data_IF_743876501828
#
_entry.id   IF_743876501828
#
_cell.length_a   1.000
_cell.length_b   1.000
_cell.length_c   1.000
_cell.angle_alpha   90.00
_cell.angle_beta   90.00
_cell.angle_gamma   90.00
#
_symmetry.space_group_name_H-M   'P 1'
#
loop_
_entity.id
_entity.type
_entity.pdbx_description
1 polymer ?
#
# COMPACT_ATOMS: atom_id res chain seq x y z
N UNK A 1 -7.55 -37.88 22.42
CA UNK A 1 -6.25 -38.05 21.01
C UNK A 1 -5.44 -36.90 21.37
N UNK A 2 -4.62 -37.62 22.49
CA UNK A 2 -3.17 -36.09 22.74
C UNK A 2 -2.02 -36.46 22.40
N UNK A 3 -1.93 -36.80 21.21
CA UNK A 3 -0.53 -36.95 20.34
C UNK A 3 0.28 -35.71 19.73
N UNK A 4 -0.33 -35.15 19.61
CA UNK A 4 0.13 -33.36 18.67
C UNK A 4 0.85 -32.51 19.64
N UNK A 5 0.39 -32.38 20.93
CA UNK A 5 0.72 -30.97 21.56
C UNK A 5 2.39 -31.57 22.14
N UNK A 6 2.39 -32.86 22.30
CA UNK A 6 4.08 -33.80 22.61
C UNK A 6 4.57 -33.49 21.67
N UNK A 7 4.28 -33.33 20.26
CA UNK A 7 5.53 -33.60 19.23
C UNK A 7 5.90 -32.62 19.06
N UNK A 8 4.63 -30.81 19.11
CA UNK A 8 5.62 -29.71 18.76
C UNK A 8 6.25 -29.30 19.93
N UNK A 9 6.25 -29.75 21.20
CA UNK A 9 7.35 -29.37 22.36
C UNK A 9 8.38 -30.48 21.81
N UNK A 10 8.45 -31.49 21.55
CA UNK A 10 9.62 -32.24 21.26
C UNK A 10 10.27 -31.04 20.10
N UNK A 11 9.99 -31.23 19.06
CA UNK A 11 10.40 -30.63 17.47
C UNK A 11 10.58 -28.91 17.78
N UNK A 12 9.93 -28.25 18.87
CA UNK A 12 10.80 -27.28 19.83
C UNK A 12 12.13 -27.11 20.70
N UNK A 13 12.32 -28.22 21.37
CA UNK A 13 13.12 -28.67 22.12
C UNK A 13 14.40 -28.86 21.28
N UNK A 14 14.27 -30.11 20.17
CA UNK A 14 15.20 -30.20 19.47
C UNK A 14 16.06 -29.26 18.37
N UNK A 15 15.43 -28.19 18.03
CA UNK A 15 15.80 -26.78 17.18
C UNK A 15 16.56 -25.83 18.03
N UNK A 16 16.77 -26.42 19.57
CA UNK A 16 17.56 -25.14 20.16
C UNK A 16 18.83 -26.06 20.67
N UNK A 17 19.24 -26.85 20.28
CA UNK A 17 20.07 -27.67 21.20
C UNK A 17 21.19 -28.30 19.84
N UNK A 18 20.64 -28.18 18.32
CA UNK A 18 21.91 -28.84 17.59
C UNK A 18 22.19 -27.75 16.34
N UNK A 19 23.73 -27.75 17.01
CA UNK A 19 24.40 -26.75 15.98
C UNK A 19 25.18 -27.33 15.00
N UNK A 20 24.73 -27.87 14.38
CA UNK A 20 25.84 -28.06 12.97
C UNK A 20 24.65 -27.68 11.51
N UNK A 21 25.54 -26.72 10.93
CA UNK A 21 24.94 -26.15 9.19
C UNK A 21 24.05 -27.31 8.53
N UNK A 22 24.30 -28.88 8.52
CA UNK A 22 24.13 -30.25 7.50
C UNK A 22 23.03 -30.62 8.23
N UNK A 23 23.26 -30.74 9.51
CA UNK A 23 21.35 -31.00 10.08
C UNK A 23 20.31 -30.21 10.06
N UNK A 24 20.82 -28.74 10.00
CA UNK A 24 19.70 -27.99 9.92
C UNK A 24 18.95 -28.08 8.26
N UNK A 25 19.94 -27.99 6.88
CA UNK A 25 19.47 -28.20 5.88
C UNK A 25 18.40 -29.51 5.79
N UNK A 26 19.06 -30.60 6.72
CA UNK A 26 18.23 -32.03 6.20
C UNK A 26 16.83 -31.83 7.33
N UNK A 27 17.03 -31.28 8.12
CA UNK A 27 15.46 -31.09 9.13
C UNK A 27 14.58 -29.98 8.50
N UNK A 28 14.84 -28.96 7.97
CA UNK A 28 13.94 -27.88 6.92
C UNK A 28 12.98 -29.26 6.09
N UNK A 29 13.97 -29.61 5.40
CA UNK A 29 13.66 -30.74 3.79
C UNK A 29 12.38 -31.70 4.54
N UNK A 30 12.51 -32.18 6.05
CA UNK A 30 11.83 -32.68 6.39
C UNK A 30 10.61 -32.42 6.58
N UNK A 31 10.87 -30.96 7.03
CA UNK A 31 9.84 -30.07 7.55
C UNK A 31 8.72 -29.72 6.72
N UNK A 32 9.06 -29.63 5.46
CA UNK A 32 8.64 -29.41 4.18
C UNK A 32 7.66 -30.62 3.68
N UNK A 33 7.96 -32.03 4.09
CA UNK A 33 7.14 -32.89 3.73
C UNK A 33 6.25 -32.73 4.77
N UNK A 34 6.30 -32.51 5.80
CA UNK A 34 5.00 -33.03 6.77
C UNK A 34 3.71 -31.70 6.07
N UNK A 35 3.08 -32.69 5.70
CA UNK A 35 1.62 -32.39 5.66
C UNK A 35 0.57 -32.73 6.86
N UNK A 36 -0.32 -31.44 7.69
CA UNK A 36 -1.64 -31.78 8.24
C UNK A 36 -2.69 -31.84 7.78
N UNK A 37 -3.51 -32.68 7.48
CA UNK A 37 -4.88 -32.85 7.06
C UNK A 37 -4.47 -32.79 5.11
N UNK A 38 -3.50 -33.31 4.56
CA UNK A 38 -2.86 -33.00 3.14
C UNK A 38 -2.11 -31.51 2.50
N UNK A 39 -1.85 -30.88 3.94
CA UNK A 39 -1.67 -29.54 3.06
C UNK A 39 -0.43 -28.83 4.29
N UNK A 40 0.56 -28.73 3.95
CA UNK A 40 1.96 -28.29 4.82
C UNK A 40 1.44 -27.73 5.45
N UNK A 41 2.32 -28.27 6.74
CA UNK A 41 2.21 -27.35 8.29
C UNK A 41 2.18 -25.82 8.32
N UNK A 42 2.78 -25.52 7.59
CA UNK A 42 3.01 -23.58 7.69
C UNK A 42 1.97 -23.32 6.97
N UNK A 43 1.15 -23.87 5.98
CA UNK A 43 -0.26 -23.07 4.99
C UNK A 43 -1.57 -22.99 6.59
N UNK A 44 -1.68 -24.29 7.37
CA UNK A 44 -1.97 -24.11 8.38
C UNK A 44 -2.20 -22.85 9.87
N UNK A 45 -0.46 -23.14 9.91
CA UNK A 45 -0.31 -21.86 11.11
C UNK A 45 -0.75 -20.88 10.29
N UNK A 46 -0.76 -20.22 8.86
CA UNK A 46 -1.43 -19.13 8.32
C UNK A 46 -2.94 -19.00 8.45
N UNK A 47 -3.34 -19.75 7.93
CA UNK A 47 -4.86 -20.00 8.13
C UNK A 47 -5.07 -19.96 9.53
N UNK A 48 -4.90 -20.38 10.43
CA UNK A 48 -5.77 -19.99 11.62
C UNK A 48 -4.91 -17.99 12.09
N UNK A 49 -4.15 -18.02 11.74
CA UNK A 49 -3.74 -16.15 11.86
C UNK A 49 -4.91 -15.33 10.67
N UNK A 50 -5.16 -15.69 9.62
CA UNK A 50 -5.86 -14.99 9.06
C UNK A 50 -7.39 -15.23 9.17
N UNK A 51 -7.91 -16.91 10.19
CA UNK A 51 -9.43 -16.62 10.51
C UNK A 51 -9.65 -15.83 11.98
N UNK A 52 -8.11 -15.50 12.73
CA UNK A 52 -8.47 -14.70 13.88
C UNK A 52 -8.90 -13.39 13.63
N UNK A 53 -8.04 -13.26 12.20
CA UNK A 53 -7.87 -11.91 11.80
C UNK A 53 -9.38 -11.26 11.24
N UNK A 54 -10.24 -12.11 10.87
CA UNK A 54 -11.52 -12.50 10.10
C UNK A 54 -12.42 -12.54 10.97
N UNK A 55 -11.76 -13.51 12.06
CA UNK A 55 -12.91 -13.39 13.79
C UNK A 55 -13.42 -12.18 13.88
N UNK A 56 -12.03 -11.49 14.69
CA UNK A 56 -12.13 -10.08 14.90
C UNK A 56 -12.92 -9.34 14.12
N UNK A 57 -12.54 -8.83 12.91
CA UNK A 57 -13.57 -8.08 12.03
C UNK A 57 -14.41 -8.34 12.15
N UNK A 58 -15.59 -9.73 11.92
CA UNK A 58 -16.63 -10.03 12.34
C UNK A 58 -17.26 -9.56 13.57
N UNK A 59 -16.70 -10.17 14.60
CA UNK A 59 -16.96 -9.16 15.94
C UNK A 59 -17.48 -7.81 16.31
N UNK A 60 -16.41 -7.14 15.56
CA UNK A 60 -17.03 -5.92 15.65
C UNK A 60 -17.95 -5.46 14.56
N UNK A 61 -18.36 -6.29 13.65
CA UNK A 61 -19.83 -5.64 12.87
C UNK A 61 -20.73 -6.42 13.30
N UNK A 62 -20.98 -7.04 14.16
CA UNK A 62 -21.88 -7.93 14.77
C UNK A 62 -22.33 -6.92 16.35
N UNK A 63 -21.36 -5.71 17.19
CA UNK A 63 -21.93 -5.28 18.17
C UNK A 63 -23.25 -4.40 18.04
N UNK A 64 -24.07 -4.53 18.49
CA UNK A 64 -25.75 -3.82 18.52
C UNK A 64 -25.27 -2.34 18.57
N UNK A 65 -25.79 -1.62 17.69
CA UNK A 65 -25.95 -0.33 17.95
C UNK A 65 -27.19 0.07 18.80
N UNK A 66 -26.64 0.86 20.25
CA UNK A 66 -28.02 1.36 21.21
C UNK A 66 -27.87 3.06 20.44
N UNK A 67 -29.88 2.61 20.39
CA UNK A 67 -30.24 4.23 20.33
C UNK A 67 -29.90 5.36 20.99
N UNK A 68 -29.57 6.29 20.37
CA UNK A 68 -29.14 7.66 21.26
C UNK A 68 -30.13 8.09 22.14
N UNK A 69 -29.67 8.50 23.01
CA UNK A 69 -30.53 9.16 23.95
C UNK A 69 -31.58 10.20 23.99
N UNK A 70 -32.90 10.35 24.28
CA UNK A 70 -33.66 11.14 24.18
C UNK A 70 -33.61 12.53 24.49
N UNK A 71 -33.57 13.95 23.70
CA UNK A 71 -33.48 15.08 24.12
C UNK A 71 -33.86 15.52 25.45
N UNK A 72 -32.94 15.99 26.32
CA UNK A 72 -32.91 16.54 27.98
C UNK A 72 -33.93 17.96 27.42
N UNK A 73 -34.59 18.53 28.11
CA UNK A 73 -35.30 19.32 27.98
C UNK A 73 -34.49 20.65 28.52
N UNK A 74 -34.61 22.07 28.10
CA UNK A 74 -33.93 23.15 28.40
C UNK A 74 -33.93 23.62 29.83
N UNK A 75 -32.81 23.69 30.74
CA UNK A 75 -33.16 24.05 31.74
C UNK A 75 -32.63 25.75 31.60
N UNK A 76 -33.41 26.62 32.24
CA UNK A 76 -33.78 27.95 32.70
C UNK A 76 -32.49 28.84 33.01
N UNK A 77 -32.08 29.96 31.83
CA UNK A 77 -31.12 30.92 32.15
C UNK A 77 -31.21 31.75 33.42
N UNK A 78 -29.91 31.33 34.46
CA UNK A 78 -29.43 32.38 35.26
C UNK A 78 -28.44 33.39 34.66
N UNK A 79 -28.85 34.61 34.29
CA UNK A 79 -27.85 35.36 33.81
C UNK A 79 -26.39 35.73 35.08
N UNK A 80 -25.29 35.32 34.08
CA UNK A 80 -24.00 35.64 35.25
C UNK A 80 -23.36 35.87 34.24
N UNK A 81 -22.40 37.27 35.08
CA UNK A 81 -21.48 38.19 34.30
C UNK A 81 -20.42 37.81 33.31
N UNK A 82 -20.04 38.77 32.13
CA UNK A 82 -19.15 38.62 30.73
C UNK A 82 -18.27 38.12 31.34
N UNK A 83 -16.95 37.47 31.03
CA UNK A 83 -16.07 37.38 31.35
C UNK A 83 -15.05 38.65 30.07
N UNK A 84 -13.86 39.17 30.90
CA UNK A 84 -12.94 40.01 29.79
C UNK A 84 -13.01 39.88 28.62
N UNK A 85 -13.03 41.08 27.43
CA UNK A 85 -12.49 40.79 26.01
C UNK A 85 -11.11 40.21 25.78
N UNK A 86 -10.99 39.23 25.40
CA UNK A 86 -9.78 38.90 25.27
C UNK A 86 -9.16 39.22 23.46
N UNK A 87 -8.32 40.04 23.19
CA UNK A 87 -8.19 40.59 21.99
C UNK A 87 -8.52 39.91 20.84
N UNK A 88 -8.93 39.96 19.61
CA UNK A 88 -9.49 39.00 18.58
C UNK A 88 -8.25 38.84 18.33
N UNK A 89 -8.32 37.25 18.64
CA UNK A 89 -6.87 36.53 17.80
C UNK A 89 -7.65 36.86 16.24
N UNK A 90 -6.32 37.35 15.61
CA UNK A 90 -6.59 37.29 14.04
C UNK A 90 -6.62 36.24 13.42
N UNK A 91 -7.43 35.95 12.56
CA UNK A 91 -7.87 34.85 11.80
C UNK A 91 -7.03 34.05 11.36
N UNK A 92 -5.65 33.49 11.44
CA UNK A 92 -4.67 33.29 10.83
C UNK A 92 -4.91 31.98 9.46
N UNK A 93 -6.43 31.54 9.67
CA UNK A 93 -7.06 30.69 8.65
C UNK A 93 -6.57 31.27 7.20
N UNK A 94 -6.28 30.19 6.40
CA UNK A 94 -6.44 30.05 4.85
C UNK A 94 -7.62 30.17 4.67
N UNK A 95 -7.92 31.24 3.75
CA UNK A 95 -9.76 31.07 2.76
C UNK A 95 -8.83 29.70 1.83
N UNK A 96 -9.80 28.94 1.66
CA UNK A 96 -9.71 28.07 0.28
C UNK A 96 -10.01 28.43 -0.99
N UNK A 97 -9.00 28.64 -2.08
CA UNK A 97 -9.42 29.19 -3.54
C UNK A 97 -10.53 27.53 -3.96
N UNK A 98 -10.77 28.21 -5.39
CA UNK A 98 -11.44 26.99 -5.94
C UNK A 98 -10.26 25.43 -5.86
N UNK A 99 -11.27 24.34 -5.84
CA UNK A 99 -10.89 23.23 -5.54
C UNK A 99 -10.08 22.78 -7.58
N UNK A 100 -8.69 22.61 -7.72
CA UNK A 100 -8.29 22.11 -8.75
C UNK A 100 -8.97 20.36 -9.08
N UNK A 101 -9.14 20.41 -10.32
CA UNK A 101 -9.52 19.17 -10.51
C UNK A 101 -8.02 18.45 -11.33
N UNK A 102 -7.95 17.46 -10.75
CA UNK A 102 -6.47 16.79 -11.60
C UNK A 102 -6.67 16.56 -13.09
N UNK A 103 -5.78 17.46 -13.85
CA UNK A 103 -5.56 17.25 -15.04
C UNK A 103 -5.15 15.49 -15.05
N UNK A 104 -5.49 14.63 -16.21
CA UNK A 104 -4.83 13.42 -16.17
C UNK A 104 -3.23 13.37 -16.45
N UNK A 105 -2.70 14.72 -16.72
CA UNK A 105 -1.94 14.48 -17.16
C UNK A 105 -0.57 15.19 -16.92
N UNK A 106 -0.91 16.10 -15.35
CA UNK A 106 -0.02 17.12 -14.68
C UNK A 106 1.38 15.89 -13.73
N UNK A 107 2.06 15.22 -15.03
CA UNK A 107 2.36 13.80 -14.45
C UNK A 107 4.13 14.65 -14.87
N UNK A 108 5.15 14.85 -14.02
CA UNK A 108 6.55 14.43 -14.09
C UNK A 108 6.50 14.79 -16.14
N UNK A 109 7.40 15.65 -16.02
CA UNK A 109 7.83 15.51 -17.40
C UNK A 109 9.65 14.56 -17.61
N UNK A 110 9.61 13.75 -18.17
CA UNK A 110 10.47 12.80 -18.54
C UNK A 110 10.64 11.42 -17.82
N UNK A 111 8.99 11.11 -17.40
CA UNK A 111 8.75 9.93 -16.43
C UNK A 111 9.30 8.57 -16.49
N UNK A 112 10.19 7.72 -16.56
CA UNK A 112 10.61 6.67 -17.05
C UNK A 112 9.51 5.29 -16.64
N UNK A 113 8.20 5.32 -16.92
CA UNK A 113 7.22 4.42 -16.63
C UNK A 113 6.08 5.10 -17.89
N UNK A 114 4.96 3.87 -18.12
CA UNK A 114 4.47 3.76 -19.17
C UNK A 114 3.06 4.89 -18.84
N UNK A 115 2.51 5.36 -19.88
CA UNK A 115 1.06 6.07 -19.71
C UNK A 115 0.01 4.53 -19.81
N UNK A 116 -0.25 5.11 -18.98
CA UNK A 116 -1.87 3.67 -18.26
C UNK A 116 -2.87 3.45 -19.43
N UNK A 117 -3.17 4.91 -19.67
CA UNK A 117 -4.24 5.95 -20.60
C UNK A 117 -3.68 5.06 -21.78
N UNK A 118 -2.91 5.30 -22.86
CA UNK A 118 -2.32 4.64 -23.93
C UNK A 118 -1.06 3.50 -23.38
N UNK A 119 -1.20 2.27 -23.15
CA UNK A 119 -0.30 1.98 -22.92
C UNK A 119 0.37 1.02 -24.20
N UNK A 120 1.90 1.18 -23.66
CA UNK A 120 2.73 0.92 -25.04
C UNK A 120 3.65 -0.07 -24.42
N UNK A 121 4.17 -1.38 -24.62
CA UNK A 121 4.77 -2.45 -24.45
C UNK A 121 6.12 -1.71 -24.32
N UNK A 122 7.36 -1.73 -23.43
CA UNK A 122 8.50 -1.22 -23.27
C UNK A 122 9.43 -2.04 -24.03
N UNK A 123 10.41 -0.85 -24.90
CA UNK A 123 11.26 -1.14 -25.78
C UNK A 123 11.97 -2.47 -25.45
N UNK A 124 12.65 -3.08 -24.50
CA UNK A 124 13.00 -4.39 -23.86
C UNK A 124 12.36 -5.31 -24.15
N UNK A 125 10.79 -5.53 -24.14
CA UNK A 125 10.48 -6.18 -24.53
C UNK A 125 9.70 -6.76 -26.01
N UNK A 126 9.75 -5.58 -26.56
CA UNK A 126 9.81 -5.92 -28.09
C UNK A 126 11.71 -6.13 -28.99
N UNK A 127 12.03 -5.88 -28.03
CA UNK A 127 13.97 -5.87 -28.42
C UNK A 127 14.21 -7.56 -28.34
N UNK A 128 13.29 -8.13 -27.60
CA UNK A 128 13.74 -9.80 -27.25
C UNK A 128 13.35 -10.70 -28.47
N UNK A 129 14.46 -11.12 -29.09
CA UNK A 129 14.77 -11.88 -30.12
C UNK A 129 13.76 -13.06 -30.60
N UNK A 130 13.43 -13.55 -31.24
CA UNK A 130 12.01 -14.48 -31.35
C UNK A 130 13.05 -15.82 -31.69
N UNK A 131 14.25 -15.82 -31.66
CA UNK A 131 14.77 -17.44 -31.12
C UNK A 131 15.38 -17.49 -30.00
N UNK A 132 15.29 -16.63 -28.82
CA UNK A 132 15.38 -16.34 -27.39
C UNK A 132 13.95 -16.80 -26.93
N UNK A 133 12.96 -15.99 -27.68
CA UNK A 133 11.88 -16.57 -26.90
C UNK A 133 11.62 -18.22 -27.08
N UNK A 134 11.59 -18.72 -28.29
CA UNK A 134 11.66 -20.20 -28.58
C UNK A 134 12.49 -21.43 -27.35
N UNK A 135 13.52 -20.39 -26.91
CA UNK A 135 14.19 -21.51 -26.30
C UNK A 135 14.10 -21.13 -24.84
N UNK A 136 13.46 -20.61 -24.53
CA UNK A 136 12.65 -19.96 -23.01
C UNK A 136 11.96 -20.70 -22.61
N UNK A 137 12.67 -21.83 -21.52
CA UNK A 137 11.80 -22.55 -20.91
C UNK A 137 10.67 -22.63 -20.22
N UNK A 138 9.42 -23.56 -20.20
CA UNK A 138 8.54 -23.17 -19.72
C UNK A 138 8.46 -23.21 -18.02
N UNK A 139 7.98 -21.86 -17.61
CA UNK A 139 7.66 -21.63 -16.12
C UNK A 139 7.61 -22.89 -15.44
N UNK A 140 7.58 -23.23 -14.21
CA UNK A 140 7.25 -24.09 -12.96
C UNK A 140 5.81 -23.89 -13.50
N UNK A 141 5.57 -25.51 -13.19
CA UNK A 141 3.39 -25.57 -13.49
C UNK A 141 3.19 -24.52 -12.43
N UNK A 142 3.20 -24.83 -11.04
CA UNK A 142 2.53 -23.52 -10.75
C UNK A 142 2.76 -22.10 -11.08
N UNK A 143 3.86 -21.89 -11.50
CA UNK A 143 4.46 -20.57 -11.87
C UNK A 143 3.03 -20.04 -13.05
N UNK A 144 3.30 -21.47 -13.89
CA UNK A 144 2.55 -21.37 -15.56
C UNK A 144 0.98 -21.01 -15.41
N UNK A 145 0.35 -21.95 -13.75
CA UNK A 145 -0.77 -21.96 -13.15
C UNK A 145 -1.42 -20.61 -13.10
N UNK A 146 -0.56 -20.01 -12.50
CA UNK A 146 -0.96 -18.51 -11.95
C UNK A 146 -1.07 -17.18 -13.29
N UNK A 147 -0.62 -17.43 -13.99
CA UNK A 147 -0.23 -16.85 -15.66
C UNK A 147 -1.32 -16.77 -15.99
N UNK A 148 -1.38 -18.31 -16.61
CA UNK A 148 -2.64 -18.97 -16.94
C UNK A 148 -3.84 -18.06 -16.27
N UNK A 149 -4.19 -18.45 -15.51
CA UNK A 149 -5.15 -17.13 -14.88
C UNK A 149 -5.33 -16.52 -15.42
N UNK A 150 -4.61 -15.47 -15.55
CA UNK A 150 -4.57 -13.99 -15.72
C UNK A 150 -5.08 -13.88 -17.09
N UNK A 151 -4.52 -14.80 -18.24
CA UNK A 151 -4.70 -14.85 -19.30
C UNK A 151 -5.82 -15.43 -20.42
N UNK A 152 -6.10 -16.46 -19.30
CA UNK A 152 -7.30 -17.08 -19.49
C UNK A 152 -8.95 -16.96 -19.55
N UNK A 153 -8.62 -16.07 -17.94
CA UNK A 153 -9.88 -15.50 -17.31
C UNK A 153 -9.63 -13.93 -18.74
N UNK A 154 -8.93 -13.46 -18.95
CA UNK A 154 -8.89 -12.09 -19.95
C UNK A 154 -9.62 -12.68 -20.81
N UNK A 155 -9.33 -13.36 -21.45
CA UNK A 155 -10.34 -14.11 -23.05
C UNK A 155 -11.39 -14.33 -22.40
N UNK A 156 -11.59 -15.12 -21.58
CA UNK A 156 -12.89 -15.81 -21.38
C UNK A 156 -13.69 -14.71 -21.17
N UNK A 157 -13.60 -13.34 -20.76
CA UNK A 157 -14.45 -12.13 -20.14
C UNK A 157 -14.68 -11.50 -22.10
N UNK A 158 -13.64 -10.98 -22.65
CA UNK A 158 -13.48 -11.11 -23.74
C UNK A 158 -15.08 -12.15 -25.15
N UNK A 159 -14.41 -13.37 -24.73
CA UNK A 159 -15.28 -14.52 -25.18
C UNK A 159 -17.27 -13.80 -24.89
N UNK A 160 -16.71 -13.74 -23.65
CA UNK A 160 -18.14 -13.94 -22.89
C UNK A 160 -19.02 -12.43 -24.07
N UNK A 161 -18.39 -11.32 -24.12
CA UNK A 161 -18.96 -9.67 -24.36
C UNK A 161 -18.98 -10.28 -25.91
N UNK A 162 -18.40 -11.46 -26.66
CA UNK A 162 -18.45 -11.72 -28.00
C UNK A 162 -19.77 -12.62 -28.18
N UNK A 163 -20.02 -12.95 -27.25
CA UNK A 163 -21.29 -13.82 -27.59
C UNK A 163 -22.48 -13.08 -26.51
N UNK A 164 -21.97 -11.80 -26.41
CA UNK A 164 -23.35 -11.19 -25.90
C UNK A 164 -24.24 -11.52 -24.43
N UNK A 165 -22.76 -12.29 -23.85
CA UNK A 165 -23.05 -12.34 -22.75
C UNK A 165 -22.37 -11.54 -21.68
N UNK A 166 -22.61 -11.41 -20.38
CA UNK A 166 -21.88 -10.92 -19.23
C UNK A 166 -21.06 -11.91 -19.15
N UNK A 167 -19.54 -11.18 -18.67
CA UNK A 167 -18.43 -12.04 -17.62
C UNK A 167 -18.72 -12.54 -16.33
N UNK A 168 -18.26 -13.81 -16.33
CA UNK A 168 -18.50 -14.32 -14.70
C UNK A 168 -18.12 -13.79 -13.59
N UNK A 169 -18.50 -13.07 -12.39
CA UNK A 169 -17.68 -12.92 -11.25
C UNK A 169 -16.53 -13.88 -11.35
N UNK A 170 -16.49 -15.06 -11.57
CA UNK A 170 -15.56 -16.31 -11.03
C UNK A 170 -14.42 -16.10 -12.10
N UNK A 171 -14.58 -15.59 -13.44
CA UNK A 171 -13.88 -14.58 -14.29
C UNK A 171 -12.94 -13.32 -13.31
N UNK A 172 -13.67 -12.67 -12.95
CA UNK A 172 -13.11 -11.95 -12.22
C UNK A 172 -11.69 -12.04 -11.35
N UNK A 173 -12.66 -12.99 -10.31
CA UNK A 173 -11.97 -13.61 -8.92
C UNK A 173 -10.63 -14.21 -9.29
N UNK A 174 -10.83 -15.39 -10.34
CA UNK A 174 -9.79 -15.56 -11.48
C UNK A 174 -8.53 -14.97 -12.13
N UNK A 175 -8.77 -13.93 -12.34
CA UNK A 175 -8.18 -12.82 -13.24
C UNK A 175 -7.05 -12.10 -11.82
N UNK A 176 -7.98 -11.49 -10.60
CA UNK A 176 -7.66 -11.14 -9.39
C UNK A 176 -6.48 -11.74 -8.71
N UNK A 177 -7.06 -13.23 -8.35
CA UNK A 177 -5.89 -14.28 -7.77
C UNK A 177 -4.88 -14.39 -8.76
N UNK A 178 -4.64 -14.50 -9.62
CA UNK A 178 -3.76 -14.69 -11.49
C UNK A 178 -2.71 -13.54 -10.30
N UNK A 179 -3.33 -12.14 -10.60
CA UNK A 179 -2.97 -10.82 -10.63
C UNK A 179 -1.64 -10.44 -9.40
N UNK A 180 -2.91 -11.26 -7.63
CA UNK A 180 -2.52 -11.06 -6.62
C UNK A 180 -0.84 -12.01 -6.44
N UNK A 181 -0.73 -13.24 -7.24
CA UNK A 181 -0.20 -14.41 -6.93
C UNK A 181 1.12 -13.85 -7.69
N UNK A 182 1.11 -13.40 -8.89
CA UNK A 182 1.95 -12.67 -9.87
C UNK A 182 3.20 -11.56 -9.50
N UNK A 183 2.22 -11.24 -8.46
CA UNK A 183 3.62 -9.86 -7.83
C UNK A 183 4.49 -10.42 -7.35
N UNK A 184 4.18 -11.82 -6.69
CA UNK A 184 5.40 -12.81 -5.81
C UNK A 184 6.36 -13.53 -7.13
N UNK A 185 6.10 -13.87 -7.92
CA UNK A 185 6.41 -14.94 -8.95
C UNK A 185 8.05 -14.65 -9.32
N UNK A 186 8.37 -15.31 -9.39
CA UNK A 186 9.90 -15.49 -9.72
C UNK A 186 9.95 -15.21 -11.62
N UNK A 187 10.03 -14.32 -12.41
CA UNK A 187 9.84 -14.44 -13.55
C UNK A 187 10.87 -13.54 -14.19
N UNK A 188 11.34 -14.27 -15.34
CA UNK A 188 12.48 -13.97 -16.23
C UNK A 188 11.41 -13.11 -16.75
N UNK A 189 11.99 -11.61 -17.72
CA UNK A 189 11.68 -10.88 -18.86
C UNK A 189 11.30 -11.39 -19.60
N UNK A 190 11.80 -12.93 -20.52
CA UNK A 190 11.90 -14.05 -21.48
C UNK A 190 10.14 -14.48 -21.17
N UNK A 191 10.02 -14.94 -20.30
CA UNK A 191 8.96 -15.35 -19.72
C UNK A 191 7.45 -14.55 -19.70
N UNK A 192 7.57 -13.13 -19.63
CA UNK A 192 6.47 -12.35 -19.31
C UNK A 192 6.26 -11.99 -20.95
N UNK A 193 7.21 -11.79 -22.10
CA UNK A 193 7.30 -11.44 -23.31
C UNK A 193 6.37 -12.89 -23.89
N UNK A 194 6.74 -14.05 -23.61
CA UNK A 194 6.56 -15.05 -24.25
C UNK A 194 5.14 -15.43 -24.20
N UNK A 195 4.73 -15.17 -22.83
CA UNK A 195 3.41 -14.81 -22.20
C UNK A 195 2.31 -13.81 -22.64
N UNK A 196 3.20 -12.76 -23.37
CA UNK A 196 2.24 -11.65 -24.10
C UNK A 196 2.08 -10.85 -22.81
N UNK A 197 2.22 -10.80 -21.38
CA UNK A 197 1.74 -10.47 -20.39
C UNK A 197 1.48 -8.40 -20.79
N UNK A 198 2.67 -8.04 -21.21
CA UNK A 198 2.62 -6.27 -21.64
C UNK A 198 1.65 -6.61 -22.89
N UNK A 199 1.26 -7.20 -23.37
CA UNK A 199 0.79 -6.89 -24.95
C UNK A 199 -0.49 -6.42 -25.05
N UNK A 200 -0.81 -5.30 -25.75
CA UNK A 200 -2.82 -4.70 -25.69
C UNK A 200 -3.52 -5.84 -26.16
N UNK A 201 -3.42 -6.85 -27.42
CA UNK A 201 -4.50 -7.28 -27.37
C UNK A 201 -4.70 -8.81 -26.17
N UNK A 202 -3.75 -9.30 -25.66
CA UNK A 202 -4.05 -10.28 -24.53
C UNK A 202 -3.53 -10.35 -23.30
N UNK A 203 -2.80 -9.27 -22.84
CA UNK A 203 -2.07 -8.81 -21.55
C UNK A 203 -3.19 -7.93 -20.77
N UNK A 204 -2.22 -7.67 -19.97
CA UNK A 204 -2.72 -6.57 -18.58
C UNK A 204 -3.23 -5.54 -19.02
N UNK A 205 -2.93 -4.47 -20.39
CA UNK A 205 -3.72 -3.32 -20.86
C UNK A 205 -5.05 -3.48 -20.90
N UNK A 206 -5.45 -4.98 -21.45
CA UNK A 206 -7.11 -5.20 -21.59
C UNK A 206 -7.88 -5.42 -20.50
N UNK A 207 -7.14 -5.02 -19.05
CA UNK A 207 -7.72 -5.15 -17.91
C UNK A 207 -8.06 -3.71 -18.08
N UNK A 208 -7.03 -2.58 -17.55
CA UNK A 208 -7.12 -1.39 -17.31
C UNK A 208 -7.12 -0.43 -18.14
N UNK A 209 -6.85 -0.31 -19.30
CA UNK A 209 -7.30 0.45 -20.55
C UNK A 209 -8.47 0.38 -21.11
N UNK A 210 -9.30 1.41 -20.99
CA UNK A 210 -10.57 1.73 -21.46
C UNK A 210 -11.01 1.45 -23.06
N UNK A 211 -9.84 1.99 -23.53
CA UNK A 211 -9.49 2.16 -24.85
C UNK A 211 -9.26 0.31 -25.63
N UNK A 212 -9.10 -0.43 -24.33
CA UNK A 212 -8.27 -1.96 -25.46
C UNK A 212 -9.35 -2.60 -24.35
N UNK A 213 -9.81 -2.79 -23.36
CA UNK A 213 -10.78 -3.17 -22.43
C UNK A 213 -11.74 -3.46 -23.57
N UNK A 214 -12.26 -2.92 -24.64
CA UNK A 214 -13.78 -3.55 -25.31
C UNK A 214 -15.20 -2.76 -24.29
N UNK A 215 -15.62 -3.83 -24.82
CA UNK A 215 -16.82 -3.68 -24.24
C UNK A 215 -16.82 -4.80 -22.36
N UNK A 216 -15.91 -5.03 -21.77
CA UNK A 216 -15.39 -5.52 -21.02
C UNK A 216 -15.16 -4.72 -20.18
N UNK A 217 -16.90 -4.47 -18.73
CA UNK A 217 -16.07 -3.79 -17.58
C UNK A 217 -15.54 -4.66 -16.40
N UNK A 218 -14.38 -4.33 -16.26
CA UNK A 218 -13.87 -5.12 -15.24
C UNK A 218 -13.82 -4.27 -14.44
N UNK A 219 -13.86 -4.78 -12.64
CA UNK A 219 -14.22 -4.40 -11.37
C UNK A 219 -13.20 -2.78 -11.40
N UNK A 220 -13.18 -1.86 -10.84
CA UNK A 220 -12.45 -0.80 -10.61
C UNK A 220 -11.17 -1.32 -9.60
N UNK A 221 -11.16 -2.05 -8.60
CA UNK A 221 -10.04 -2.56 -7.83
C UNK A 221 -8.75 -3.43 -8.94
N UNK A 222 -9.74 -4.40 -9.58
CA UNK A 222 -8.97 -4.83 -10.21
C UNK A 222 -8.38 -4.18 -11.78
N UNK A 223 -8.59 -3.03 -12.16
CA UNK A 223 -7.95 -1.92 -13.05
C UNK A 223 -6.48 -1.76 -12.66
N UNK A 224 -6.71 -1.57 -10.93
CA UNK A 224 -5.69 -0.59 -10.25
C UNK A 224 -4.77 -1.87 -10.29
N UNK A 225 -5.02 -3.36 -9.59
CA UNK A 225 -3.99 -4.22 -9.43
C UNK A 225 -3.85 -4.61 -10.75
N UNK A 226 -4.35 -4.53 -11.81
CA UNK A 226 -3.62 -4.64 -13.35
C UNK A 226 -2.86 -4.06 -13.69
N UNK A 227 -2.80 -2.41 -13.07
CA UNK A 227 -2.35 -0.96 -13.85
C UNK A 227 -0.55 -1.33 -12.91
N UNK A 228 -1.04 -1.51 -11.84
CA UNK A 228 -0.13 -1.62 -10.44
C UNK A 228 1.49 -2.57 -11.16
N UNK A 229 0.66 -3.93 -11.42
CA UNK A 229 1.67 -4.98 -11.93
C UNK A 229 2.38 -4.96 -13.04
N UNK A 230 1.47 -3.93 -13.96
CA UNK A 230 1.92 -3.54 -15.65
C UNK A 230 3.31 -2.78 -15.38
N UNK A 231 2.78 -1.55 -14.69
CA UNK A 231 3.83 -0.83 -14.37
C UNK A 231 5.10 -1.08 -13.64
N UNK A 232 5.31 -2.24 -12.63
CA UNK A 232 5.85 -2.97 -12.60
C UNK A 232 6.78 -3.56 -13.59
N UNK A 233 6.08 -4.33 -14.16
CA UNK A 233 6.74 -5.43 -14.88
C UNK A 233 6.96 -4.51 -15.95
N UNK A 234 6.62 -4.03 -16.73
CA UNK A 234 7.29 -2.59 -17.74
C UNK A 234 8.54 -1.95 -17.39
N UNK A 235 8.56 -1.72 -16.23
CA UNK A 235 9.98 -1.24 -15.50
C UNK A 235 10.88 -1.81 -15.59
N UNK A 236 10.53 -3.47 -16.14
CA UNK A 236 11.59 -4.74 -15.85
C UNK A 236 12.01 -5.11 -14.47
N UNK A 237 11.13 -4.43 -13.25
CA UNK A 237 11.30 -4.91 -12.07
C UNK A 237 10.40 -6.07 -12.02
N UNK A 238 11.52 -7.61 -12.15
CA UNK A 238 10.94 -8.62 -11.80
C UNK A 238 10.76 -9.89 -10.86
N UNK A 239 11.59 -8.86 -9.50
CA UNK A 239 11.71 -9.24 -8.54
C UNK A 239 10.62 -9.66 -7.73
N UNK A 240 10.52 -10.24 -6.91
CA UNK A 240 9.24 -11.13 -5.90
C UNK A 240 9.06 -10.80 -4.91
N UNK A 241 10.50 -10.11 -4.93
CA UNK A 241 10.37 -9.56 -2.88
C UNK A 241 10.44 -8.51 -2.61
N UNK A 242 9.21 -8.25 -1.57
CA UNK A 242 8.80 -7.19 -0.74
C UNK A 242 10.11 -6.06 -0.34
N UNK A 243 10.92 -6.94 -0.18
CA UNK A 243 12.41 -5.98 0.54
C UNK A 243 13.60 -6.22 -0.76
N UNK A 244 13.03 -6.20 -2.16
CA UNK A 244 14.27 -5.90 -3.11
C UNK A 244 14.45 -4.96 -3.35
N UNK A 245 15.88 -4.80 -3.19
CA UNK A 245 17.32 -3.90 -3.18
C UNK A 245 17.11 -3.13 -1.88
N UNK A 246 16.53 -4.02 -0.63
CA UNK A 246 17.02 -3.54 0.76
C UNK A 246 17.57 -4.58 1.68
N UNK A 247 18.76 -4.45 2.26
CA UNK A 247 19.24 -4.81 3.15
C UNK A 247 18.55 -5.24 4.88
N UNK A 248 17.79 -6.36 4.84
CA UNK A 248 17.40 -5.97 6.41
C UNK A 248 18.78 -6.24 7.54
N UNK A 249 18.17 -5.31 8.42
CA UNK A 249 19.07 -5.07 9.43
C UNK A 249 18.70 -6.01 10.78
N UNK A 250 19.37 -6.03 11.57
CA UNK A 250 18.99 -6.81 13.03
C UNK A 250 18.59 -5.83 13.52
N UNK A 251 17.77 -6.36 14.22
CA UNK A 251 16.71 -6.17 15.53
C UNK A 251 17.92 -5.29 16.45
N UNK A 252 18.13 -4.22 17.04
CA UNK A 252 18.98 -4.01 17.81
C UNK A 252 18.18 -4.04 19.29
N UNK A 253 18.70 -4.75 19.68
CA UNK A 253 18.61 -5.39 21.01
C UNK A 253 17.71 -3.78 21.94
N UNK A 254 16.14 -4.53 22.42
CA UNK A 254 15.18 -4.50 22.87
C UNK A 254 15.01 -3.42 24.40
N UNK A 255 16.62 -3.35 24.63
CA UNK A 255 16.52 -2.53 26.30
C UNK A 255 16.52 -1.23 26.33
N UNK A 256 16.12 -0.05 25.24
CA UNK A 256 16.05 1.13 25.31
C UNK A 256 14.74 1.16 24.59
N UNK A 257 13.42 0.25 24.59
CA UNK A 257 12.41 0.63 23.86
C UNK A 257 12.51 1.21 22.69
N UNK A 258 13.32 1.64 21.58
CA UNK A 258 13.53 1.87 20.49
C UNK A 258 14.13 0.67 19.16
N UNK A 259 12.51 0.09 18.93
CA UNK A 259 12.94 -0.92 17.92
C UNK A 259 13.69 -0.14 16.20
N UNK A 260 14.46 -0.10 16.27
CA UNK A 260 14.75 0.82 15.22
C UNK A 260 15.47 -0.49 14.48
N UNK A 261 14.44 -0.67 13.18
CA UNK A 261 15.15 -1.39 12.12
C UNK A 261 16.05 -0.35 11.73
N UNK A 262 17.43 -1.36 11.06
CA UNK A 262 18.44 -0.55 10.40
C UNK A 262 18.57 -1.01 8.67
N UNK A 263 17.24 -1.18 8.20
CA UNK A 263 17.12 -1.46 6.85
C UNK A 263 17.32 -0.34 5.92
N UNK A 264 18.50 -1.11 5.25
CA UNK A 264 18.88 0.32 4.32
C UNK A 264 19.05 -0.56 2.88
N UNK A 265 19.12 0.64 1.99
CA UNK A 265 19.56 0.43 0.44
C UNK A 265 20.72 -0.43 0.25
N UNK A 266 20.43 -1.32 -0.58
CA UNK A 266 21.77 -2.07 -1.25
C UNK A 266 22.47 -0.79 -2.06
N UNK A 267 23.59 -0.72 -2.06
CA UNK A 267 24.48 0.25 -2.87
C UNK A 267 24.01 -0.39 -4.19
N UNK A 268 24.26 -1.19 -4.46
CA UNK A 268 24.57 -1.55 -6.23
C UNK A 268 22.62 -1.31 -6.67
N UNK A 269 21.73 -1.14 -5.94
CA UNK A 269 20.04 -1.17 -6.60
C UNK A 269 19.71 -0.11 -7.32
N UNK A 270 19.51 -0.21 -8.73
CA UNK A 270 19.61 0.57 -9.09
C UNK A 270 17.84 0.88 -9.37
N UNK A 271 17.11 -0.48 -9.16
CA UNK A 271 15.65 0.64 -9.40
C UNK A 271 15.05 0.93 -8.01
N UNK A 272 15.25 2.05 -7.66
CA UNK A 272 15.18 2.84 -7.29
C UNK A 272 14.43 4.09 -7.73
N UNK A 273 13.17 4.81 -7.34
CA UNK A 273 12.35 5.16 -7.82
C UNK A 273 12.13 6.87 -7.26
N UNK A 274 12.46 7.94 -8.21
CA UNK A 274 12.51 9.13 -6.96
C UNK A 274 10.42 9.31 -6.86
N UNK A 275 10.69 10.05 -5.58
CA UNK A 275 9.29 10.40 -5.20
C UNK A 275 9.11 12.46 -5.18
N UNK A 276 10.00 12.97 -5.88
CA UNK A 276 9.68 14.63 -5.89
C UNK A 276 9.06 15.06 -6.91
N UNK A 277 7.69 14.29 -7.23
CA UNK A 277 7.03 14.95 -8.19
C UNK A 277 5.35 15.05 -7.43
N UNK A 278 4.49 16.24 -7.58
CA UNK A 278 2.91 16.01 -7.69
C UNK A 278 1.85 15.14 -8.05
N UNK A 279 1.06 15.14 -8.02
CA UNK A 279 0.06 13.96 -8.47
C UNK A 279 0.73 12.47 -7.92
N UNK A 280 -0.48 11.50 -8.72
CA UNK A 280 -0.16 10.30 -8.51
C UNK A 280 1.46 9.19 -9.30
N UNK A 281 1.76 9.99 -10.69
CA UNK A 281 3.12 9.53 -11.30
C UNK A 281 2.52 8.00 -11.64
N UNK A 282 3.50 7.54 -10.99
CA UNK A 282 3.36 5.89 -11.70
C UNK A 282 2.26 4.73 -10.33
N UNK A 283 1.50 5.54 -9.34
CA UNK A 283 1.63 5.24 -8.01
C UNK A 283 0.35 4.65 -8.74
N UNK A 284 -0.43 3.78 -8.23
CA UNK A 284 -1.90 3.11 -8.57
C UNK A 284 -2.50 3.01 -6.85
N UNK A 285 -3.80 3.59 -7.12
CA UNK A 285 -4.35 3.51 -5.66
C UNK A 285 -4.49 2.45 -5.09
N UNK A 286 -4.27 1.88 -3.74
CA UNK A 286 -4.11 0.93 -2.92
C UNK A 286 -2.84 0.13 -3.10
N UNK A 287 -2.16 0.60 -3.92
CA UNK A 287 -0.64 0.54 -3.68
C UNK A 287 0.05 0.51 -2.21
N UNK A 288 0.71 -0.99 -1.62
CA UNK A 288 0.80 -0.97 -0.75
C UNK A 288 2.54 -1.41 -0.59
N UNK A 289 2.87 -1.18 0.82
CA UNK A 289 4.62 -1.32 1.01
C UNK A 289 4.47 -1.68 2.39
N UNK A 290 5.29 -2.94 3.20
CA UNK A 290 5.64 -3.11 4.36
C UNK A 290 6.01 -2.60 5.43
N UNK A 291 7.20 -1.52 4.82
CA UNK A 291 7.68 0.17 5.23
C UNK A 291 7.86 0.92 4.51
N UNK A 292 8.14 2.13 5.63
CA UNK A 292 8.05 3.46 4.55
C UNK A 292 9.93 3.64 3.71
N UNK A 293 10.20 2.66 4.17
CA UNK A 293 11.92 2.43 3.04
C UNK A 293 11.42 1.59 1.53
N UNK A 294 10.80 0.67 1.92
CA UNK A 294 10.36 0.14 0.44
C UNK A 294 8.92 1.32 -0.01
N UNK A 295 8.33 2.42 0.28
CA UNK A 295 7.51 2.97 -0.22
C UNK A 295 8.29 4.58 -0.96
N UNK A 296 9.75 4.25 -0.56
CA UNK A 296 10.63 5.34 -0.51
C UNK A 296 11.43 4.34 -1.87
N UNK A 297 11.66 3.60 -2.08
CA UNK A 297 11.89 3.02 -3.18
C UNK A 297 11.17 2.74 -4.40
N UNK A 298 9.84 2.91 -4.59
CA UNK A 298 9.08 2.91 -5.53
C UNK A 298 8.27 4.54 -5.67
N UNK A 299 9.02 5.21 -5.32
CA UNK A 299 8.90 6.67 -5.25
C UNK A 299 8.00 7.25 -4.93
N UNK A 300 6.80 6.43 -3.43
CA UNK A 300 5.86 7.06 -3.12
C UNK A 300 6.08 8.23 -1.97
N UNK A 301 6.96 7.89 -1.64
CA UNK A 301 7.45 9.19 -0.75
C UNK A 301 9.03 8.95 -0.61
N UNK A 302 9.70 10.34 -0.22
CA UNK A 302 11.09 10.44 -0.49
C UNK A 302 11.88 10.48 1.15
N UNK A 303 11.30 9.89 2.02
CA UNK A 303 12.07 9.98 3.33
C UNK A 303 11.93 8.97 4.24
N UNK A 304 12.78 8.30 4.90
CA UNK A 304 13.28 7.16 5.27
C UNK A 304 12.06 7.29 7.00
N UNK A 305 11.89 8.32 7.35
CA UNK A 305 11.26 8.36 8.80
C UNK A 305 10.76 10.12 8.81
N UNK A 306 11.07 11.03 8.10
CA UNK A 306 10.27 12.37 8.26
C UNK A 306 8.83 11.91 7.61
N UNK A 307 7.25 12.47 7.99
CA UNK A 307 6.10 12.30 7.20
C UNK A 307 5.91 13.23 6.54
N UNK A 308 6.28 14.42 6.02
CA UNK A 308 6.53 15.09 5.03
C UNK A 308 7.51 15.05 4.02
N UNK A 309 7.53 15.15 2.95
CA UNK A 309 8.41 15.05 2.00
C UNK A 309 7.69 16.41 0.79
N UNK A 310 8.59 17.64 0.43
CA UNK A 310 8.12 18.73 -0.44
C UNK A 310 9.38 19.47 -0.92
N UNK A 311 9.16 20.52 -1.41
CA UNK A 311 9.69 21.76 -2.38
C UNK A 311 9.63 22.81 -1.52
N UNK A 312 10.21 24.24 -2.32
CA UNK A 312 9.74 24.97 -1.89
C UNK A 312 7.94 25.35 -2.65
N UNK A 313 7.85 25.05 -3.24
CA UNK A 313 6.24 24.54 -4.37
C UNK A 313 5.44 24.45 -3.50
N UNK A 314 5.67 23.07 -2.66
CA UNK A 314 4.84 22.22 -1.55
C UNK A 314 5.41 20.97 -1.28
N UNK A 315 4.18 20.58 -0.91
CA UNK A 315 4.71 19.19 -0.38
C UNK A 315 4.26 18.23 -1.33
N UNK A 316 4.97 17.44 -2.03
CA UNK A 316 4.51 16.24 -2.59
C UNK A 316 4.24 14.89 -2.44
N UNK A 317 4.30 14.70 -0.79
CA UNK A 317 3.63 13.53 -0.25
C UNK A 317 3.53 13.40 1.13
N UNK A 318 2.82 13.11 1.83
CA UNK A 318 2.91 13.18 3.55
C UNK A 318 2.31 11.42 4.49
N UNK A 319 2.81 11.28 5.12
CA UNK A 319 2.79 9.87 5.58
C UNK A 319 1.91 9.77 6.91
N UNK A 320 0.78 9.38 7.21
CA UNK A 320 -0.40 9.43 8.03
C UNK A 320 0.26 8.16 9.22
N UNK A 321 1.18 8.41 10.20
CA UNK A 321 1.47 7.41 11.01
C UNK A 321 0.97 7.50 12.13
N UNK A 322 1.41 6.98 13.38
CA UNK A 322 1.08 6.83 14.31
C UNK A 322 2.14 7.63 15.07
N UNK A 323 2.45 9.03 14.94
CA UNK A 323 3.41 9.85 15.84
C UNK A 323 2.41 10.22 17.30
N UNK A 324 3.24 11.42 17.99
CA UNK A 324 2.35 11.71 19.02
C UNK A 324 1.35 13.03 18.75
N UNK A 325 1.27 13.34 17.70
CA UNK A 325 0.28 14.16 16.90
C UNK A 325 -0.97 13.71 16.52
N UNK A 326 -1.76 14.40 16.85
CA UNK A 326 -3.23 14.16 17.10
C UNK A 326 -3.99 13.95 15.95
N UNK A 327 -3.53 13.66 14.71
CA UNK A 327 -4.48 13.41 13.43
C UNK A 327 -5.46 12.96 13.46
N UNK A 328 -6.61 13.82 12.63
CA UNK A 328 -8.03 13.35 12.70
C UNK A 328 -8.22 12.77 11.09
N UNK A 329 -8.54 11.36 10.83
CA UNK A 329 -8.79 10.41 10.12
C UNK A 329 -9.97 10.47 9.07
N UNK A 330 -10.72 10.80 8.34
CA UNK A 330 -12.23 10.53 8.03
C UNK A 330 -12.14 10.29 6.38
N UNK A 331 -10.61 9.26 6.44
CA UNK A 331 -11.02 9.11 4.90
C UNK A 331 -10.78 9.90 3.83
N UNK A 332 -12.06 10.84 3.02
CA UNK A 332 -11.55 11.43 2.62
C UNK A 332 -11.26 12.65 2.76
N UNK A 333 -11.53 13.15 4.37
CA UNK A 333 -11.07 14.59 5.10
C UNK A 333 -10.10 13.97 5.55
N UNK A 334 -8.90 14.46 6.15
CA UNK A 334 -8.02 14.27 6.65
C UNK A 334 -7.94 15.73 7.74
N UNK A 335 -7.44 15.75 8.86
CA UNK A 335 -6.72 17.02 9.68
C UNK A 335 -5.45 16.30 9.90
N UNK A 336 -4.38 16.85 9.14
CA UNK A 336 -2.85 16.36 9.81
C UNK A 336 -1.94 17.57 10.20
N UNK A 337 -1.32 17.17 11.52
CA UNK A 337 -0.60 18.33 12.14
C UNK A 337 0.70 18.08 11.22
N UNK A 338 1.50 19.40 11.00
CA UNK A 338 2.66 19.33 10.74
C UNK A 338 3.69 19.33 12.26
N UNK A 339 4.90 19.18 11.81
CA UNK A 339 6.17 19.52 12.31
C UNK A 339 6.46 20.48 13.54
N UNK A 340 6.13 20.42 14.78
CA UNK A 340 6.61 21.25 15.71
C UNK A 340 7.77 21.71 15.49
N UNK A 341 8.40 23.09 15.54
CA UNK A 341 9.28 24.18 15.24
C UNK A 341 9.81 24.46 16.84
N UNK A 342 11.49 24.44 16.85
CA UNK A 342 12.19 24.83 17.73
C UNK A 342 11.89 26.30 17.58
N UNK A 343 12.11 26.77 16.17
CA UNK A 343 12.19 28.16 16.19
C UNK A 343 10.72 29.25 16.45
N UNK A 344 10.47 29.93 17.34
CA UNK A 344 8.76 30.56 17.43
C UNK A 344 8.22 31.59 15.98
N UNK A 345 9.65 31.68 15.36
CA UNK A 345 9.48 32.91 14.35
C UNK A 345 9.17 32.06 12.87
N UNK A 346 9.12 30.89 12.82
CA UNK A 346 9.35 30.40 11.69
C UNK A 346 9.07 28.71 11.86
N UNK A 347 7.71 28.12 11.26
CA UNK A 347 7.51 26.67 10.65
C UNK A 347 9.17 25.86 10.46
N UNK A 348 8.96 24.45 10.66
CA UNK A 348 9.99 23.67 10.14
C UNK A 348 9.79 23.61 8.17
N UNK A 349 10.51 22.79 7.53
CA UNK A 349 10.72 23.17 6.15
C UNK A 349 9.17 21.94 6.00
N UNK A 350 9.34 20.60 6.76
CA UNK A 350 8.25 19.94 6.52
C UNK A 350 6.95 20.97 6.29
N UNK A 351 6.76 22.00 7.66
CA UNK A 351 5.63 22.44 7.53
C UNK A 351 5.40 23.87 6.64
N UNK A 352 6.01 24.39 6.53
CA UNK A 352 6.52 25.25 5.41
C UNK A 352 6.01 24.87 3.60
N UNK A 353 6.37 23.11 3.59
CA UNK A 353 5.89 22.43 2.55
C UNK A 353 4.23 22.62 2.18
N UNK A 354 3.52 22.15 3.10
CA UNK A 354 2.15 22.03 3.67
C UNK A 354 1.67 23.40 2.93
N UNK A 355 1.89 24.50 3.88
CA UNK A 355 1.66 25.56 4.24
C UNK A 355 1.77 26.35 2.24
N UNK A 356 2.56 25.73 1.37
CA UNK A 356 3.14 26.11 0.36
C UNK A 356 2.16 25.55 -0.61
N UNK A 357 1.86 24.25 -0.10
CA UNK A 357 0.70 23.28 -1.01
C UNK A 357 -0.12 24.35 -0.55
N UNK A 358 -0.89 24.27 0.38
CA UNK A 358 -2.06 25.24 0.68
C UNK A 358 -2.60 26.30 -0.26
N UNK A 359 -0.91 27.02 -0.82
CA UNK A 359 -1.30 28.46 -1.93
C UNK A 359 -1.27 28.37 -3.28
N UNK A 360 -0.37 27.06 -3.44
CA UNK A 360 -0.13 26.85 -4.87
C UNK A 360 -1.22 25.36 -5.08
N UNK A 361 -2.24 24.85 -4.44
CA UNK A 361 -2.85 23.77 -4.67
C UNK A 361 -2.24 22.75 -5.40
N UNK A 362 -1.06 22.65 -5.26
CA UNK A 362 -0.01 21.49 -5.77
C UNK A 362 -0.82 20.13 -5.28
N UNK A 363 -1.29 19.00 -5.83
CA UNK A 363 -2.02 17.40 -4.63
C UNK A 363 -0.47 16.99 -3.85
N UNK A 364 -1.57 16.84 -2.84
CA UNK A 364 -0.23 15.93 -1.74
C UNK A 364 -0.47 14.33 -1.52
N UNK A 365 -0.08 13.97 -2.81
CA UNK A 365 0.01 11.94 -1.91
C UNK A 365 -0.10 11.68 -0.67
N UNK A 366 -1.11 10.85 -0.28
CA UNK A 366 -1.31 10.61 1.42
C UNK A 366 -1.39 8.66 1.07
N UNK A 367 -0.37 8.75 2.49
CA UNK A 367 0.37 7.24 2.56
C UNK A 367 -0.53 7.32 4.40
N UNK A 368 -0.93 5.90 4.32
CA UNK A 368 -1.82 5.64 5.72
C UNK A 368 -0.80 4.55 5.97
N UNK A 369 -0.60 4.57 7.42
CA UNK A 369 0.57 3.51 8.08
C UNK A 369 -0.94 2.83 8.73
N UNK A 370 -0.72 1.31 9.18
CA UNK A 370 -1.57 0.88 10.01
C UNK A 370 -1.48 0.98 11.18
N UNK A 371 -0.55 1.70 11.69
CA UNK A 371 -0.51 2.29 13.23
C UNK A 371 -1.00 3.90 13.50
N UNK A 372 -2.15 4.21 14.13
CA UNK A 372 -2.67 5.26 14.63
C UNK A 372 -2.10 5.23 16.88
N UNK A 373 -1.50 6.28 17.09
CA UNK A 373 -1.02 6.69 18.61
C UNK A 373 -3.01 6.93 19.02
N UNK A 374 -3.29 7.73 18.19
CA UNK A 374 -4.53 8.43 18.46
C UNK A 374 -6.10 8.45 18.47
N UNK A 375 -7.06 8.75 19.00
CA UNK A 375 -8.30 9.19 19.25
C UNK A 375 -9.38 9.10 18.09
N UNK A 376 -8.76 8.17 16.76
CA UNK A 376 -9.11 8.65 15.65
C UNK A 376 -9.70 7.23 15.55
N UNK A 377 -10.71 6.96 14.35
CA UNK A 377 -11.27 5.66 13.65
C UNK A 377 -9.84 5.20 12.85
N UNK A 378 -9.53 4.26 13.27
CA UNK A 378 -8.93 3.03 12.59
C UNK A 378 -9.60 2.37 10.91
N UNK A 379 -10.56 3.04 10.84
CA UNK A 379 -11.54 2.21 9.76
C UNK A 379 -10.65 2.49 8.40
N UNK A 380 -10.03 3.81 8.02
CA UNK A 380 -9.37 3.74 7.32
C UNK A 380 -7.50 3.31 7.00
N UNK A 381 -7.30 2.36 7.82
CA UNK A 381 -6.03 2.07 7.78
C UNK A 381 -5.60 0.46 7.28
N UNK A 382 -4.89 0.21 6.70
CA UNK A 382 -4.44 -0.69 6.01
C UNK A 382 -3.93 -1.87 7.63
N UNK A 383 -4.56 -2.97 7.20
CA UNK A 383 -3.52 -3.58 8.73
C UNK A 383 -2.90 -3.64 9.18
N UNK A 384 -1.27 -3.40 8.02
CA UNK A 384 -0.36 -3.72 8.31
C UNK A 384 0.34 -2.77 7.00
N UNK A 385 1.57 -2.43 7.72
CA UNK A 385 2.27 -1.45 6.75
C UNK A 385 2.10 -0.21 6.33
N UNK A 386 1.83 0.33 4.79
CA UNK A 386 1.90 1.80 4.08
C UNK A 386 0.89 0.80 3.56
N UNK A 387 -0.21 1.83 3.09
CA UNK A 387 -1.61 2.39 1.89
C UNK A 387 -0.80 3.50 0.88
N UNK A 388 -0.83 3.68 -0.49
CA UNK A 388 -1.17 4.37 -1.00
C UNK A 388 -2.61 5.05 -1.19
N UNK A 389 -3.29 6.28 -0.74
CA UNK A 389 -4.66 6.20 -1.04
C UNK A 389 -5.48 8.01 -1.71
N UNK A 390 -4.13 8.25 -2.71
CA UNK A 390 -4.39 9.09 -3.61
C UNK A 390 -4.14 10.22 -3.40
N UNK A 391 -4.94 11.23 -4.21
CA UNK A 391 -3.84 12.68 -4.22
C UNK A 391 -4.64 13.79 -3.27
N UNK A 392 -4.31 14.44 -2.32
CA UNK A 392 -5.18 15.69 -1.49
C UNK A 392 -4.81 16.81 -1.83
N UNK A 393 -5.56 17.80 -1.43
CA UNK A 393 -5.24 19.13 -1.82
C UNK A 393 -5.62 19.98 -0.29
N UNK A 394 -4.59 20.53 -0.01
CA UNK A 394 -4.54 21.00 1.60
C UNK A 394 -5.39 22.38 1.27
N UNK A 395 -6.82 22.66 1.50
CA UNK A 395 -7.61 23.16 1.28
C UNK A 395 -7.52 24.45 2.24
N UNK A 396 -6.80 24.37 3.57
CA UNK A 396 -6.92 25.30 4.69
C UNK A 396 -5.75 24.95 5.61
N UNK A 397 -5.08 25.24 6.58
CA UNK A 397 -4.74 24.95 7.86
C UNK A 397 -5.32 26.02 9.19
N UNK A 398 -4.99 26.17 10.15
CA UNK A 398 -5.05 26.59 11.60
C UNK A 398 -3.68 26.59 12.55
N UNK A 399 -3.31 27.64 12.62
CA UNK A 399 -1.65 27.77 13.77
C UNK A 399 -2.67 27.28 15.03
N UNK A 400 -2.34 26.12 15.77
CA UNK A 400 -2.83 25.49 16.98
C UNK A 400 -2.19 25.97 18.07
N UNK A 401 -0.70 26.15 17.89
CA UNK A 401 0.13 26.99 18.79
C UNK A 401 1.80 27.90 17.87
N UNK A 402 1.31 28.97 18.69
CA UNK A 402 1.97 30.12 17.69
C UNK A 402 3.60 30.12 18.42
N UNK A 403 4.26 29.49 19.64
CA UNK A 403 4.97 29.63 19.92
C UNK A 403 5.98 28.62 19.43
N UNK A 404 5.57 26.74 19.01
CA UNK A 404 5.82 25.75 18.35
C UNK A 404 5.79 25.80 17.10
N UNK A 405 5.00 26.67 16.18
CA UNK A 405 4.38 26.76 15.08
C UNK A 405 3.80 25.30 14.56
N UNK A 406 2.92 25.01 15.48
CA UNK A 406 2.11 23.98 15.18
C UNK A 406 0.83 24.42 13.90
N UNK A 407 1.02 23.77 13.06
CA UNK A 407 -0.20 24.01 11.88
C UNK A 407 -1.05 22.69 12.34
N UNK A 408 -2.43 22.51 12.32
CA UNK A 408 -3.40 21.62 11.58
C UNK A 408 -3.62 21.84 10.31
N UNK A 409 -3.38 21.10 8.99
CA UNK A 409 -3.91 21.45 7.98
C UNK A 409 -4.92 20.37 7.74
N UNK A 410 -5.91 21.32 6.77
CA UNK A 410 -7.10 20.50 6.01
C UNK A 410 -6.70 20.08 5.04
N UNK A 411 -6.89 18.91 4.81
CA UNK A 411 -6.80 18.10 3.22
C UNK A 411 -7.81 17.20 3.03
N UNK A 412 -8.45 17.48 1.49
CA UNK A 412 -9.80 16.97 1.28
C UNK A 412 -9.22 16.13 -0.11
N UNK A 413 -9.70 15.24 -0.47
CA UNK A 413 -9.34 14.63 -1.29
C UNK A 413 -9.29 14.79 -2.30
N UNK A 414 -8.97 14.42 -4.16
CA UNK A 414 -9.54 15.47 -5.04
C UNK A 414 -10.09 14.13 -5.79
N UNK A 415 -11.38 14.86 -6.26
CA UNK A 415 -12.63 14.11 -6.67
C UNK A 415 -11.96 13.16 -8.07
N UNK A 416 -13.18 12.37 -8.74
CA UNK A 416 -12.44 11.40 -9.56
C UNK A 416 -11.46 9.73 -9.31
N UNK A 417 -11.22 10.19 -8.38
CA UNK A 417 -10.40 8.93 -8.05
C UNK A 417 -11.40 7.85 -7.23
N UNK A 418 -10.52 6.38 -7.98
CA UNK A 418 -11.06 5.19 -7.03
C UNK A 418 -11.02 5.53 -5.53
N UNK A 419 -12.32 4.46 -5.02
CA UNK A 419 -12.33 4.05 -3.63
C UNK A 419 -10.99 3.72 -2.88
N UNK A 420 -11.00 4.87 -1.79
CA UNK A 420 -9.65 4.52 -0.37
C UNK A 420 -10.31 2.75 -0.32
N UNK A 421 -9.15 2.03 -0.44
CA UNK A 421 -9.03 0.40 -0.60
C UNK A 421 -9.31 -0.12 1.05
N UNK A 422 -9.91 0.53 1.94
CA UNK A 422 -9.98 0.15 3.33
C UNK A 422 -11.09 -1.09 3.80
N UNK A 423 -11.55 -1.38 2.96
CA UNK A 423 -12.35 -2.77 3.11
C UNK A 423 -13.31 -3.26 1.41
N UNK A 424 -13.69 -4.27 1.70
CA UNK A 424 -14.74 -5.13 0.53
C UNK A 424 -13.45 -5.67 -0.53
N UNK A 425 -13.78 -5.98 -1.96
CA UNK A 425 -13.53 -6.89 -2.39
C UNK A 425 -11.79 -6.26 -2.89
N UNK A 426 -11.96 -4.73 -2.83
CA UNK A 426 -10.29 -4.15 -3.43
C UNK A 426 -9.77 -3.99 -1.96
N UNK A 427 -9.85 -4.52 -0.47
CA UNK A 427 -9.25 -4.75 0.34
C UNK A 427 -7.69 -4.31 0.40
N UNK A 428 -6.57 -3.62 0.39
CA UNK A 428 -4.85 -3.73 0.60
C UNK A 428 -4.77 -3.64 2.16
N UNK A 429 -3.84 -4.14 2.74
CA UNK A 429 -2.80 -5.36 1.45
C UNK A 429 -3.77 -6.61 1.60
N UNK A 430 -3.11 -6.84 0.50
CA UNK A 430 -3.95 -8.51 0.00
C UNK A 430 -3.39 -9.60 0.64
N UNK A 431 -4.09 -11.19 0.94
CA UNK A 431 -3.68 -12.11 1.78
C UNK A 431 -2.34 -12.20 0.93
N UNK A 432 -2.15 -12.25 0.24
CA UNK A 432 -0.95 -12.68 -0.61
C UNK A 432 0.54 -11.75 0.00
N UNK A 433 -0.08 -10.26 -0.06
CA UNK A 433 1.19 -9.51 0.89
C UNK A 433 1.15 -9.50 2.24
N UNK A 434 0.02 -9.67 2.77
CA UNK A 434 0.25 -10.55 4.25
C UNK A 434 0.94 -11.40 4.60
N UNK A 435 0.90 -12.46 3.93
CA UNK A 435 1.44 -13.84 3.45
C UNK A 435 3.17 -13.46 3.56
N UNK A 436 3.27 -12.58 2.40
CA UNK A 436 5.06 -12.35 1.73
C UNK A 436 5.58 -11.36 3.28
N UNK A 437 4.74 -10.80 3.69
CA UNK A 437 5.48 -10.30 4.93
C UNK A 437 5.73 -10.84 6.18
N UNK A 438 4.74 -12.05 6.36
CA UNK A 438 5.04 -12.43 7.74
C UNK A 438 5.60 -13.52 7.44
N UNK A 439 6.12 -14.21 6.12
CA UNK A 439 7.57 -15.03 5.81
C UNK A 439 8.65 -13.83 6.19
N UNK A 440 8.58 -12.93 5.87
CA UNK A 440 9.72 -11.75 6.58
C UNK A 440 10.11 -11.53 7.52
N UNK A 441 8.92 -11.25 8.37
CA UNK A 441 9.15 -11.38 9.60
C UNK A 441 9.74 -12.19 10.55
N UNK A 442 9.31 -13.76 9.89
CA UNK A 442 9.89 -14.57 10.87
C UNK A 442 11.58 -14.78 10.38
N UNK A 443 11.82 -14.12 8.95
CA UNK A 443 13.49 -14.64 8.77
C UNK A 443 14.01 -13.43 9.37
N UNK A 444 13.72 -11.84 9.65
CA UNK A 444 14.32 -11.09 10.77
C UNK A 444 14.53 -11.48 12.00
N UNK A 445 13.56 -12.30 12.29
CA UNK A 445 13.63 -12.92 13.64
C UNK A 445 14.97 -13.73 14.08
N UNK A 446 15.27 -14.69 12.85
CA UNK A 446 16.58 -15.61 12.62
C UNK A 446 17.80 -14.69 12.51
N UNK A 447 17.37 -13.03 11.62
CA UNK A 447 18.78 -12.75 11.77
C UNK A 447 19.62 -11.84 13.05
N UNK A 448 18.33 -11.76 14.00
CA UNK A 448 18.61 -11.34 15.17
C UNK A 448 19.55 -12.08 15.96
#
# INVERSE_FOLDING_TARGET
>A
MPTSLAFLSALAFFTRHLVSTETTIHLKAMADELLINGTPWWRNVNMAMIEDARSRSQVNASRPTTPPPAPVPPLAHTASASPPSTPPVADLSYIPGPRTTLAPEDTVKGADYPNVEQPEPPRWYNDIPHGTLQRTPRPLPEVDEHLNKITSGIKNCINAVGRKTAPSPADFEKINDGIHRAFFLDLTATTIRKRRLLHNDTGLPRIFCSTLSGSVEYPWYLKEDAAELYIKWWSRDTNPGLFRGIRLGRLKNVRLGREGTVDKFLPIYTGRRHGDFHGNGPLRNGQWWPSQLCAMRDGAHNATVAGICGNSIGAFSCVMSGGSYPNIDRGEEVWYYGTESEDPTRPTDSTQYMINSSRSHEPVRLLRASKMTTEGSNDFRPAEGLRYDGVYEVVGYEIKNVAKQVHLFHLVRLPGQTPIRSSGPGVRPTPEELEALAKIKIEKKYLA
#
